data_IF_670130216176
#
_entry.id   IF_670130216176
#
_cell.length_a   1.000
_cell.length_b   1.000
_cell.length_c   1.000
_cell.angle_alpha   90.00
_cell.angle_beta   90.00
_cell.angle_gamma   90.00
#
_symmetry.space_group_name_H-M   'P 1'
#
loop_
_entity.id
_entity.type
_entity.pdbx_description
1 polymer ?
#
# COMPACT_ATOMS: atom_id res chain seq x y z
N UNK A 1 22.20 -83.01 11.50
CA UNK A 1 21.42 -84.20 11.12
C UNK A 1 20.16 -83.94 10.20
N UNK A 2 20.61 -83.61 9.00
CA UNK A 2 19.97 -84.62 8.04
C UNK A 2 18.51 -84.80 7.95
N UNK A 3 17.84 -84.78 6.81
CA UNK A 3 18.07 -85.05 5.15
C UNK A 3 17.11 -84.98 4.68
N UNK A 4 16.64 -85.35 3.33
CA UNK A 4 15.66 -85.76 2.17
C UNK A 4 15.03 -84.42 1.70
N UNK A 5 15.41 -84.29 0.56
CA UNK A 5 15.37 -85.35 -0.82
C UNK A 5 13.93 -85.81 -0.98
N UNK A 6 13.43 -85.64 -2.38
CA UNK A 6 14.64 -85.76 -3.96
C UNK A 6 13.05 -85.76 -4.61
N UNK A 7 13.38 -85.28 -6.04
CA UNK A 7 12.95 -85.75 -7.51
C UNK A 7 11.33 -85.14 -8.43
N UNK A 8 11.23 -84.87 -8.96
CA UNK A 8 11.97 -85.49 -10.45
C UNK A 8 10.95 -85.00 -11.71
N UNK A 9 11.81 -85.05 -12.86
CA UNK A 9 10.96 -84.44 -13.76
C UNK A 9 9.70 -84.90 -14.70
N UNK A 10 9.25 -83.71 -15.80
CA UNK A 10 9.01 -83.96 -16.72
C UNK A 10 8.83 -83.11 -17.99
N UNK A 11 9.04 -83.38 -19.02
CA UNK A 11 8.98 -82.30 -20.44
C UNK A 11 7.79 -82.43 -20.95
N UNK A 12 7.18 -81.28 -22.11
CA UNK A 12 7.22 -81.66 -23.40
C UNK A 12 6.32 -79.89 -23.86
N UNK A 13 6.93 -79.86 -25.50
CA UNK A 13 7.29 -79.18 -26.27
C UNK A 13 5.47 -78.39 -26.90
N UNK A 14 5.45 -77.38 -27.20
CA UNK A 14 4.21 -76.77 -28.29
C UNK A 14 4.33 -75.10 -28.19
N UNK A 15 4.60 -74.67 -29.54
CA UNK A 15 4.41 -73.60 -30.62
C UNK A 15 2.80 -74.25 -30.81
N UNK A 16 1.64 -73.38 -31.46
CA UNK A 16 2.02 -71.89 -32.12
C UNK A 16 1.23 -70.84 -31.89
N UNK A 17 0.99 -69.70 -32.40
CA UNK A 17 0.44 -68.65 -33.29
C UNK A 17 -0.99 -68.08 -32.64
N UNK A 18 -1.03 -66.80 -33.14
CA UNK A 18 -2.07 -65.62 -33.47
C UNK A 18 -3.19 -65.87 -32.66
N UNK A 19 -3.59 -64.27 -32.11
CA UNK A 19 -4.74 -63.19 -33.06
C UNK A 19 -4.91 -61.98 -32.05
N UNK A 20 -4.61 -61.26 -32.95
CA UNK A 20 -5.09 -60.11 -32.67
C UNK A 20 -6.40 -59.39 -32.93
N UNK A 21 -6.90 -58.69 -31.97
CA UNK A 21 -8.26 -58.24 -32.21
C UNK A 21 -7.74 -56.31 -32.23
N UNK A 22 -9.09 -56.51 -33.03
CA UNK A 22 -9.22 -54.55 -33.97
C UNK A 22 -9.38 -53.71 -32.45
N UNK A 23 -8.49 -52.59 -32.99
CA UNK A 23 -8.76 -51.15 -32.37
C UNK A 23 -9.95 -50.47 -33.05
N UNK A 24 -10.93 -50.36 -32.57
CA UNK A 24 -12.01 -49.35 -32.83
C UNK A 24 -11.39 -47.83 -33.32
N UNK A 25 -11.40 -46.92 -33.92
CA UNK A 25 -11.50 -45.89 -34.34
C UNK A 25 -12.63 -45.26 -34.14
N UNK A 26 -12.30 -43.77 -33.71
CA UNK A 26 -13.62 -42.91 -34.02
C UNK A 26 -14.66 -42.15 -33.34
N UNK A 27 -14.19 -40.95 -32.46
CA UNK A 27 -14.77 -40.18 -31.78
C UNK A 27 -13.83 -39.11 -31.04
N UNK A 28 -13.53 -37.87 -31.91
CA UNK A 28 -13.03 -36.60 -31.37
C UNK A 28 -14.29 -35.67 -30.98
N UNK A 29 -14.90 -35.53 -30.01
CA UNK A 29 -15.38 -34.18 -30.24
C UNK A 29 -14.92 -33.12 -30.07
N UNK A 30 -15.48 -32.36 -31.20
CA UNK A 30 -15.15 -31.09 -31.66
C UNK A 30 -15.46 -30.17 -30.49
N UNK A 31 -13.87 -29.68 -30.13
CA UNK A 31 -14.13 -28.59 -29.30
C UNK A 31 -14.19 -27.28 -29.98
N UNK A 32 -15.38 -26.69 -30.21
CA UNK A 32 -15.48 -25.69 -30.14
C UNK A 32 -14.34 -24.43 -29.23
N UNK A 33 -14.02 -24.08 -30.31
CA UNK A 33 -13.17 -23.20 -29.59
C UNK A 33 -13.50 -22.34 -28.50
N UNK A 34 -13.40 -22.28 -27.08
CA UNK A 34 -13.94 -21.59 -25.95
C UNK A 34 -13.47 -20.05 -26.39
N UNK A 35 -14.31 -19.24 -26.70
CA UNK A 35 -13.70 -17.73 -27.13
C UNK A 35 -13.96 -17.23 -25.30
N UNK A 36 -12.91 -17.35 -24.86
CA UNK A 36 -12.51 -16.94 -24.13
C UNK A 36 -12.53 -15.19 -23.89
N UNK A 37 -13.17 -14.60 -24.12
CA UNK A 37 -13.31 -13.28 -24.57
C UNK A 37 -12.29 -12.11 -23.61
N UNK A 38 -12.25 -11.49 -24.02
CA UNK A 38 -11.06 -10.65 -23.49
C UNK A 38 -11.26 -10.55 -21.60
N UNK A 39 -11.85 -10.15 -21.36
CA UNK A 39 -12.41 -10.26 -19.77
C UNK A 39 -11.91 -11.25 -19.15
N UNK A 40 -11.96 -12.79 -19.64
CA UNK A 40 -11.08 -13.11 -18.32
C UNK A 40 -9.80 -13.47 -18.75
N UNK A 41 -8.99 -12.90 -19.67
CA UNK A 41 -7.47 -12.42 -19.80
C UNK A 41 -7.18 -11.36 -18.70
N UNK A 42 -8.18 -10.04 -18.93
CA UNK A 42 -8.09 -9.33 -17.95
C UNK A 42 -7.80 -9.82 -16.47
N UNK A 43 -8.70 -10.61 -16.23
CA UNK A 43 -9.52 -10.84 -14.80
C UNK A 43 -7.96 -11.49 -14.26
N UNK A 44 -8.09 -12.83 -15.74
CA UNK A 44 -6.27 -13.15 -14.93
C UNK A 44 -5.32 -12.48 -14.90
N UNK A 45 -4.92 -11.04 -15.32
CA UNK A 45 -4.14 -10.90 -15.49
C UNK A 45 -3.99 -9.34 -14.16
N UNK A 46 -4.76 -9.29 -13.93
CA UNK A 46 -5.26 -8.58 -12.34
C UNK A 46 -5.09 -9.34 -10.88
N UNK A 47 -5.23 -11.05 -11.61
CA UNK A 47 -5.66 -11.60 -10.58
C UNK A 47 -3.94 -11.78 -9.92
N UNK A 48 -2.73 -12.03 -11.26
CA UNK A 48 -1.55 -12.12 -10.96
C UNK A 48 -0.93 -11.02 -9.66
N UNK A 49 0.01 -11.81 -8.60
CA UNK A 49 1.33 -11.09 -8.04
C UNK A 49 2.16 -10.79 -8.62
N UNK A 50 1.88 -9.19 -8.15
CA UNK A 50 3.45 -8.55 -8.44
C UNK A 50 4.83 -8.72 -7.73
N UNK A 51 5.90 -9.16 -8.44
CA UNK A 51 7.02 -8.74 -7.66
C UNK A 51 7.30 -7.59 -6.81
N UNK A 52 8.26 -7.70 -5.90
CA UNK A 52 8.40 -7.00 -4.71
C UNK A 52 9.90 -5.90 -5.11
N UNK A 53 10.56 -6.86 -6.40
CA UNK A 53 11.63 -5.63 -6.57
C UNK A 53 11.42 -4.52 -7.17
N UNK A 54 12.37 -3.72 -6.39
CA UNK A 54 11.96 -1.92 -6.99
C UNK A 54 10.75 -1.45 -6.27
N UNK A 55 10.26 -2.14 -5.48
CA UNK A 55 8.26 -1.83 -5.09
C UNK A 55 8.80 -0.89 -3.35
N UNK A 56 10.34 -0.59 -3.12
CA UNK A 56 11.16 0.21 -2.08
C UNK A 56 11.06 2.06 -2.84
N UNK A 57 11.03 1.73 -4.32
CA UNK A 57 11.20 2.87 -5.05
C UNK A 57 9.85 3.84 -4.77
N UNK A 58 8.88 2.97 -4.96
CA UNK A 58 7.80 3.74 -4.72
C UNK A 58 6.90 3.86 -3.75
N UNK A 59 7.34 3.38 -2.27
CA UNK A 59 7.61 3.53 -1.12
C UNK A 59 8.16 4.57 -0.63
N UNK A 60 9.18 4.68 -1.31
CA UNK A 60 10.06 6.08 -0.93
C UNK A 60 9.31 7.70 -1.43
N UNK A 61 8.89 7.46 -2.97
CA UNK A 61 8.07 8.08 -3.32
C UNK A 61 7.05 8.73 -2.35
N UNK A 62 6.36 7.69 -1.74
CA UNK A 62 5.12 8.09 -0.55
C UNK A 62 5.64 8.72 0.26
N UNK A 63 6.98 8.03 1.02
CA UNK A 63 7.25 8.54 2.29
C UNK A 63 7.54 10.48 1.55
N UNK A 64 8.29 10.83 0.28
CA UNK A 64 8.05 12.22 0.02
C UNK A 64 6.32 12.36 -0.42
N UNK A 65 5.44 11.96 -0.56
CA UNK A 65 4.05 12.90 -0.41
C UNK A 65 3.82 12.50 0.64
N UNK A 66 3.83 12.10 1.77
CA UNK A 66 3.85 12.05 3.07
C UNK A 66 4.52 12.98 4.08
N UNK A 67 5.45 13.52 3.79
CA UNK A 67 6.03 14.90 4.21
C UNK A 67 5.29 16.31 4.23
N UNK A 68 5.22 16.35 2.64
CA UNK A 68 4.82 17.59 1.83
C UNK A 68 3.07 17.74 2.53
N UNK A 69 2.49 16.36 2.20
CA UNK A 69 1.11 16.28 2.66
C UNK A 69 0.77 16.77 4.00
N UNK A 70 1.38 16.13 5.04
CA UNK A 70 1.66 16.01 6.72
C UNK A 70 1.81 17.90 6.61
N UNK A 71 3.14 18.17 6.34
CA UNK A 71 3.47 19.27 6.77
C UNK A 71 2.73 21.02 6.20
N UNK A 72 1.96 20.74 4.98
CA UNK A 72 0.85 21.67 3.97
C UNK A 72 -0.06 21.58 5.44
N UNK A 73 -0.56 20.23 5.52
CA UNK A 73 -2.45 20.55 6.58
C UNK A 73 -1.58 20.90 7.98
N UNK A 74 -0.75 20.02 8.23
CA UNK A 74 -0.43 21.20 9.90
C UNK A 74 -0.21 22.68 9.54
N UNK A 75 0.15 23.08 8.59
CA UNK A 75 0.25 24.52 9.11
C UNK A 75 -1.31 24.82 8.53
N UNK A 76 -2.17 24.65 7.92
CA UNK A 76 -3.39 24.97 7.41
C UNK A 76 -4.18 24.40 8.69
N UNK A 77 -4.33 23.40 9.02
CA UNK A 77 -5.33 22.81 9.76
C UNK A 77 -4.93 22.30 11.15
N UNK A 78 -3.51 22.39 11.46
CA UNK A 78 -2.53 21.97 12.53
C UNK A 78 -3.38 20.47 13.32
N UNK A 79 -3.13 19.94 12.23
CA UNK A 79 -3.47 18.72 12.93
C UNK A 79 -2.38 17.74 11.66
N UNK A 80 -2.10 16.50 11.98
CA UNK A 80 -1.66 15.55 10.89
C UNK A 80 -2.30 14.72 10.38
N UNK A 81 -2.32 14.27 9.17
CA UNK A 81 -3.64 13.36 8.53
C UNK A 81 -2.63 11.87 8.38
N UNK A 82 -1.10 11.89 8.59
CA UNK A 82 -0.73 10.93 8.63
C UNK A 82 0.00 10.01 9.85
N UNK A 83 0.56 11.21 10.88
CA UNK A 83 1.42 10.72 12.13
C UNK A 83 0.14 10.73 12.96
N UNK A 84 -0.18 9.88 13.78
CA UNK A 84 -1.11 10.05 15.13
C UNK A 84 -0.26 10.03 16.60
N UNK A 85 0.60 9.88 16.46
CA UNK A 85 1.46 10.04 17.65
C UNK A 85 1.18 11.69 18.47
N UNK A 86 1.24 13.16 17.28
CA UNK A 86 1.35 14.14 17.79
C UNK A 86 -0.26 14.57 17.86
N UNK A 87 -1.05 13.88 17.38
CA UNK A 87 -2.77 13.80 17.57
C UNK A 87 -3.06 13.26 18.49
N UNK A 88 -2.63 12.01 19.47
CA UNK A 88 -2.90 11.75 20.62
C UNK A 88 -2.95 12.23 21.39
N UNK A 89 -1.63 13.20 21.48
CA UNK A 89 -1.22 14.08 22.49
C UNK A 89 -2.40 15.51 22.45
N UNK A 90 -2.54 15.50 21.39
CA UNK A 90 -3.37 16.82 21.40
C UNK A 90 -5.13 16.89 21.99
N UNK A 91 -5.52 14.97 21.53
CA UNK A 91 -6.35 14.48 22.26
C UNK A 91 -6.38 14.87 23.27
N UNK A 92 -5.18 14.15 24.39
CA UNK A 92 -5.08 13.95 25.49
C UNK A 92 -5.42 15.73 26.18
N UNK A 93 -4.72 16.69 25.80
CA UNK A 93 -4.41 17.70 25.89
C UNK A 93 -6.00 18.67 26.23
N UNK A 94 -7.09 18.20 25.06
CA UNK A 94 -8.25 18.69 24.60
C UNK A 94 -9.13 18.14 26.34
N UNK A 95 -8.99 17.10 26.32
CA UNK A 95 -9.41 16.00 27.57
C UNK A 95 -9.47 16.91 29.32
N UNK A 96 -7.95 17.35 29.38
CA UNK A 96 -7.02 17.74 30.17
C UNK A 96 -7.15 19.18 30.35
N UNK A 97 -8.23 20.00 29.36
CA UNK A 97 -8.75 21.35 29.15
C UNK A 97 -7.76 22.40 28.52
N UNK A 98 -6.60 21.82 28.50
CA UNK A 98 -5.44 22.55 28.10
C UNK A 98 -5.35 22.74 26.70
N UNK A 99 -6.06 22.71 26.10
CA UNK A 99 -6.04 22.98 24.49
C UNK A 99 -5.55 24.41 24.00
N UNK A 100 -4.59 24.38 23.68
CA UNK A 100 -3.84 25.66 22.96
C UNK A 100 -4.44 26.52 21.61
N UNK A 101 -4.97 25.82 21.38
CA UNK A 101 -5.92 26.21 20.00
C UNK A 101 -7.54 25.08 20.03
N UNK A 102 -8.49 26.06 20.33
CA UNK A 102 -9.67 26.28 19.99
C UNK A 102 -10.26 24.84 19.14
N UNK A 103 -10.65 24.03 19.20
CA UNK A 103 -11.30 22.75 19.00
C UNK A 103 -10.11 21.55 18.38
N UNK A 104 -8.74 22.08 18.32
CA UNK A 104 -7.85 21.15 18.02
C UNK A 104 -7.69 19.78 18.26
N UNK A 105 -8.03 19.30 19.33
CA UNK A 105 -8.23 18.17 19.78
C UNK A 105 -9.49 17.48 18.51
N UNK A 106 -10.28 17.72 18.31
CA UNK A 106 -11.82 17.04 17.52
C UNK A 106 -10.97 17.10 16.05
N UNK A 107 -10.27 18.09 15.20
CA UNK A 107 -9.31 17.58 14.23
C UNK A 107 -8.14 16.33 14.63
N UNK A 108 -7.56 16.74 15.26
CA UNK A 108 -7.45 14.82 15.64
C UNK A 108 -7.50 14.26 16.18
N UNK A 109 -8.92 14.24 16.79
CA UNK A 109 -9.52 13.12 16.98
C UNK A 109 -10.31 12.51 15.82
N UNK A 110 -10.71 13.42 14.97
CA UNK A 110 -10.97 12.89 13.47
C UNK A 110 -10.16 12.44 12.80
N UNK A 111 -8.39 12.76 12.44
CA UNK A 111 -7.69 11.80 11.98
C UNK A 111 -7.12 10.18 12.86
N UNK A 112 -7.41 10.00 13.94
CA UNK A 112 -7.18 8.92 14.74
C UNK A 112 -8.32 7.89 14.46
N UNK A 113 -9.44 8.42 14.60
CA UNK A 113 -10.36 7.31 13.73
C UNK A 113 -10.82 7.49 12.65
N UNK A 114 -10.23 8.01 11.66
CA UNK A 114 -10.33 7.54 10.09
C UNK A 114 -9.14 7.08 9.99
N UNK A 115 -8.29 7.13 10.72
CA UNK A 115 -6.94 6.23 10.49
C UNK A 115 -7.09 4.83 11.20
N UNK A 116 -7.59 4.76 11.86
CA UNK A 116 -8.26 3.72 12.41
C UNK A 116 -8.81 2.65 11.73
N UNK A 117 -10.28 3.77 11.11
CA UNK A 117 -11.09 2.76 10.13
C UNK A 117 -10.83 2.49 8.89
N UNK A 118 -9.52 3.51 8.33
CA UNK A 118 -8.70 2.81 7.01
C UNK A 118 -7.64 2.11 7.53
N UNK A 119 -7.18 1.30 8.51
CA UNK A 119 -6.14 0.50 8.70
C UNK A 119 -6.78 -0.46 8.58
N UNK A 120 -8.19 -0.60 9.22
CA UNK A 120 -9.07 -1.49 9.11
C UNK A 120 -9.31 -1.96 8.02
N UNK A 121 -10.11 -1.25 7.26
CA UNK A 121 -10.30 -1.33 5.48
C UNK A 121 -9.45 -2.10 5.13
N UNK A 122 -8.15 -1.42 4.46
CA UNK A 122 -7.06 -1.71 3.32
C UNK A 122 -6.24 -3.17 4.12
N UNK A 123 -6.18 -3.11 5.42
CA UNK A 123 -6.03 -4.63 5.75
C UNK A 123 -6.50 -5.40 5.80
N UNK A 124 -8.25 -5.63 5.63
CA UNK A 124 -9.25 -6.75 5.24
C UNK A 124 -9.53 -6.85 4.03
N UNK A 125 -9.12 -5.21 3.07
CA UNK A 125 -9.57 -5.60 1.68
C UNK A 125 -7.68 -6.12 1.35
N UNK A 126 -7.13 -5.79 1.76
CA UNK A 126 -5.80 -7.00 1.07
C UNK A 126 -5.79 -8.35 1.79
N UNK A 127 -6.72 -8.62 2.83
CA UNK A 127 -6.53 -9.96 2.92
C UNK A 127 -7.80 -10.69 2.31
N UNK A 128 -8.88 -10.10 1.73
CA UNK A 128 -9.96 -10.49 0.77
C UNK A 128 -9.03 -10.64 -0.25
N UNK A 129 -8.97 -10.23 -1.00
CA UNK A 129 -8.13 -9.80 -2.50
C UNK A 129 -6.93 -10.27 -3.03
N UNK A 130 -6.21 -10.56 -2.07
CA UNK A 130 -5.13 -10.60 -1.88
C UNK A 130 -3.70 -9.68 -1.88
N UNK A 131 -3.10 -9.63 -0.96
CA UNK A 131 -2.37 -8.80 -0.57
C UNK A 131 -1.16 -7.81 -2.09
N UNK A 132 -0.45 -8.78 -2.53
CA UNK A 132 0.22 -8.51 -3.68
C UNK A 132 -0.59 -9.08 -4.87
N UNK A 133 -1.68 -9.00 -5.21
CA UNK A 133 -2.51 -9.18 -6.56
C UNK A 133 -2.09 -7.62 -6.75
N UNK A 134 -2.30 -7.67 -8.32
CA UNK A 134 -1.88 -6.09 -9.28
C UNK A 134 -3.11 -5.58 -8.73
N UNK A 135 -4.32 -6.24 -9.15
CA UNK A 135 -5.74 -5.60 -9.00
C UNK A 135 -5.75 -5.17 -7.78
N UNK A 136 -5.62 -5.56 -6.45
CA UNK A 136 -5.58 -5.17 -5.43
C UNK A 136 -4.96 -3.93 -4.98
N UNK A 137 -3.63 -3.80 -5.32
CA UNK A 137 -2.99 -2.84 -5.03
C UNK A 137 -3.07 -1.41 -6.36
N UNK A 138 -3.11 -2.31 -7.09
CA UNK A 138 -3.67 -0.83 -7.98
C UNK A 138 -4.63 -0.05 -7.58
N UNK A 139 -5.86 -1.28 -7.18
CA UNK A 139 -7.22 -0.91 -6.43
C UNK A 139 -7.10 0.03 -5.27
N UNK A 140 -6.03 -0.10 -4.35
CA UNK A 140 -5.20 0.53 -3.34
C UNK A 140 -5.08 1.90 -3.56
N UNK A 141 -4.15 1.84 -4.35
CA UNK A 141 -3.29 3.09 -4.42
C UNK A 141 -4.45 4.15 -5.18
N UNK A 142 -5.46 3.46 -6.41
CA UNK A 142 -6.26 4.46 -7.17
C UNK A 142 -7.55 4.99 -5.70
N UNK A 143 -7.98 4.34 -4.78
CA UNK A 143 -8.85 4.63 -3.70
C UNK A 143 -7.84 5.93 -2.89
N UNK A 144 -6.97 5.29 -2.73
CA UNK A 144 -5.91 6.77 -1.69
C UNK A 144 -5.69 7.70 -2.77
N UNK A 145 -5.94 7.81 -4.30
CA UNK A 145 -5.82 9.17 -4.79
C UNK A 145 -6.75 9.88 -4.98
N UNK A 146 -8.33 9.19 -5.14
CA UNK A 146 -9.52 9.85 -5.17
C UNK A 146 -9.71 10.36 -3.68
N UNK A 147 -9.19 10.06 -2.29
CA UNK A 147 -9.37 10.57 -1.28
C UNK A 147 -9.34 11.94 -1.46
N UNK A 148 -7.27 12.13 -1.43
CA UNK A 148 -6.71 13.25 -1.50
C UNK A 148 -7.38 13.97 -3.09
N UNK A 149 -7.84 13.81 -4.13
CA UNK A 149 -8.67 14.31 -5.21
C UNK A 149 -9.91 14.81 -5.11
N UNK A 150 -10.57 14.61 -3.73
CA UNK A 150 -11.65 15.21 -3.71
C UNK A 150 -11.39 15.91 -2.39
N UNK A 151 -10.74 15.73 -1.38
CA UNK A 151 -10.27 16.54 -0.49
C UNK A 151 -9.87 17.95 -0.88
N UNK A 152 -8.48 17.83 -2.56
CA UNK A 152 -8.12 18.75 -2.59
C UNK A 152 -9.19 19.80 -3.82
N UNK A 153 -10.39 18.83 -4.07
CA UNK A 153 -11.57 19.58 -4.49
C UNK A 153 -12.37 20.10 -3.64
N UNK A 154 -12.58 19.79 -2.65
CA UNK A 154 -13.33 20.28 -2.08
C UNK A 154 -12.82 21.90 -1.14
N UNK A 155 -11.41 22.00 -1.62
CA UNK A 155 -10.94 23.14 -0.95
C UNK A 155 -10.49 23.89 -1.67
N UNK A 156 -9.90 23.78 -3.10
CA UNK A 156 -10.13 24.22 -4.34
C UNK A 156 -11.60 25.35 -4.86
N UNK A 157 -12.51 24.50 -4.98
CA UNK A 157 -13.96 25.24 -4.68
C UNK A 157 -14.38 25.82 -4.03
N UNK A 158 -13.50 26.21 -2.90
CA UNK A 158 -14.23 26.95 -2.06
C UNK A 158 -15.08 26.28 -0.85
N UNK A 159 -15.54 25.15 -0.88
CA UNK A 159 -16.74 24.90 0.15
C UNK A 159 -15.65 24.25 1.21
N UNK A 160 -14.29 24.62 1.65
CA UNK A 160 -13.24 24.31 2.74
C UNK A 160 -12.69 25.34 2.53
N UNK A 161 -12.68 26.27 3.62
CA UNK A 161 -11.02 27.05 3.78
C UNK A 161 -9.62 26.43 3.77
N UNK A 162 -9.03 26.36 3.15
CA UNK A 162 -7.45 25.93 2.72
C UNK A 162 -6.38 26.53 3.30
N UNK A 163 -7.08 28.27 3.37
CA UNK A 163 -5.56 29.54 3.58
C UNK A 163 -4.58 28.84 4.97
N UNK A 164 -3.45 29.79 4.29
CA UNK A 164 -2.09 29.22 5.23
C UNK A 164 -1.71 30.54 5.46
N UNK A 165 -1.20 31.21 6.58
CA UNK A 165 -1.14 30.62 7.85
C UNK A 165 -2.98 30.38 8.39
N UNK A 166 -3.07 29.27 8.88
CA UNK A 166 -4.53 29.17 9.68
C UNK A 166 -4.93 30.25 10.27
N UNK A 167 -6.26 31.17 9.96
CA UNK A 167 -6.96 32.10 11.11
C UNK A 167 -7.27 31.54 12.05
N UNK A 168 -6.67 31.40 13.56
CA UNK A 168 -7.60 30.50 14.28
C UNK A 168 -8.76 31.07 14.91
N UNK A 169 -8.75 32.21 14.44
CA UNK A 169 -10.41 32.87 15.43
C UNK A 169 -11.93 32.29 15.15
N UNK A 170 -11.82 31.00 13.89
CA UNK A 170 -13.01 30.81 13.90
C UNK A 170 -12.99 29.30 13.75
N UNK A 171 -13.88 28.56 14.44
CA UNK A 171 -13.92 27.25 14.33
C UNK A 171 -14.83 26.86 12.99
N UNK A 172 -14.13 25.91 11.85
CA UNK A 172 -14.50 25.12 10.52
C UNK A 172 -15.11 23.62 10.70
N UNK A 173 -16.14 23.20 11.20
CA UNK A 173 -16.21 21.77 11.12
C UNK A 173 -16.41 20.95 9.93
N UNK A 174 -16.17 21.66 8.73
CA UNK A 174 -16.16 21.38 7.24
C UNK A 174 -14.84 20.63 6.76
N UNK A 175 -13.17 21.49 8.12
CA UNK A 175 -11.96 21.08 7.82
C UNK A 175 -12.02 19.16 8.29
N UNK A 176 -13.12 19.11 9.02
CA UNK A 176 -13.18 17.20 9.15
C UNK A 176 -13.36 16.76 8.07
N UNK A 177 -13.97 17.32 6.95
CA UNK A 177 -14.04 16.07 6.05
C UNK A 177 -12.64 15.85 5.18
N UNK A 178 -11.93 17.07 4.90
CA UNK A 178 -10.66 16.28 4.17
C UNK A 178 -9.41 15.82 5.09
N UNK A 179 -9.54 16.20 6.18
CA UNK A 179 -9.11 15.46 7.61
C UNK A 179 -9.36 13.79 6.96
N UNK A 180 -10.61 13.45 7.50
CA UNK A 180 -11.12 12.22 7.79
C UNK A 180 -10.55 11.42 6.68
N UNK A 181 -10.72 12.10 5.34
CA UNK A 181 -10.22 11.37 3.77
C UNK A 181 -8.82 11.21 3.54
N UNK A 182 -8.11 12.64 4.30
CA UNK A 182 -6.55 12.21 3.83
C UNK A 182 -6.02 11.44 5.27
N UNK A 183 -6.56 11.33 6.49
CA UNK A 183 -6.19 9.83 7.53
C UNK A 183 -6.77 8.55 6.95
N UNK A 184 -7.98 8.37 5.89
CA UNK A 184 -7.57 7.45 5.62
C UNK A 184 -7.39 6.89 4.78
N UNK A 185 -7.02 7.73 3.92
CA UNK A 185 -5.85 7.18 2.61
C UNK A 185 -4.60 7.23 3.21
N UNK A 186 -4.18 7.86 4.43
CA UNK A 186 -2.62 7.37 4.67
C UNK A 186 -2.59 5.94 5.11
N UNK A 187 -3.65 5.79 6.16
CA UNK A 187 -3.63 4.15 6.54
C UNK A 187 -3.46 3.37 5.44
N UNK A 188 -3.91 3.31 4.22
CA UNK A 188 -4.36 2.16 3.00
C UNK A 188 -2.56 2.34 2.83
N UNK A 189 -1.65 3.50 3.02
CA UNK A 189 -0.21 3.58 2.57
C UNK A 189 0.26 2.82 3.20
N UNK A 190 0.65 2.71 4.51
CA UNK A 190 1.37 1.92 5.45
C UNK A 190 0.84 0.56 5.27
N UNK A 191 -0.61 0.46 4.93
CA UNK A 191 -0.73 -1.30 4.71
C UNK A 191 0.16 -1.80 3.88
N UNK A 192 0.13 -0.89 2.39
CA UNK A 192 0.59 -1.05 1.21
C UNK A 192 1.95 -1.36 1.60
N UNK A 193 2.39 -0.82 2.22
CA UNK A 193 4.29 -1.07 2.37
C UNK A 193 4.19 -2.57 2.94
N UNK A 194 3.19 -2.88 4.23
CA UNK A 194 3.12 -4.11 5.08
C UNK A 194 2.90 -5.16 3.63
N UNK A 195 2.15 -4.97 2.90
CA UNK A 195 1.32 -5.84 1.98
C UNK A 195 2.90 -5.94 0.77
N UNK A 196 3.69 -4.99 0.18
CA UNK A 196 4.11 -5.26 -0.33
C UNK A 196 5.96 -6.03 0.19
N UNK A 197 5.95 -6.39 1.61
CA UNK A 197 6.83 -6.98 1.98
C UNK A 197 8.14 -5.83 2.12
N UNK A 198 8.25 -4.61 2.20
CA UNK A 198 8.90 -3.60 2.23
C UNK A 198 8.75 -2.87 3.83
N UNK A 199 8.18 -3.62 4.71
CA UNK A 199 7.75 -3.01 6.05
C UNK A 199 8.85 -2.12 6.49
N UNK A 200 10.24 -1.69 6.08
CA UNK A 200 11.10 -0.87 6.88
C UNK A 200 10.90 0.15 6.34
N UNK A 201 9.98 0.33 4.95
CA UNK A 201 9.52 1.72 5.20
C UNK A 201 8.21 2.05 5.27
N UNK A 202 7.63 2.06 6.72
CA UNK A 202 6.31 2.27 6.42
C UNK A 202 5.53 3.77 6.31
N UNK A 203 6.20 4.49 5.92
CA UNK A 203 6.08 5.57 4.83
C UNK A 203 5.36 6.50 5.72
N UNK A 204 4.73 6.34 7.03
CA UNK A 204 3.93 7.37 7.65
C UNK A 204 4.12 7.72 8.94
N UNK A 205 5.41 6.61 9.71
CA UNK A 205 5.89 5.91 11.04
C UNK A 205 7.16 6.60 11.02
N UNK A 206 7.66 7.60 11.10
CA UNK A 206 8.65 8.23 11.14
C UNK A 206 9.63 7.60 12.64
N UNK A 207 8.74 7.70 13.68
CA UNK A 207 10.48 7.45 15.20
C UNK A 207 10.82 5.76 15.08
N UNK A 208 9.67 4.70 14.35
CA UNK A 208 10.00 3.37 14.46
C UNK A 208 11.58 3.20 13.80
N UNK A 209 11.19 4.11 12.74
CA UNK A 209 12.19 4.05 11.25
C UNK A 209 13.66 4.41 11.66
N UNK A 210 13.61 5.79 12.70
CA UNK A 210 14.58 6.30 13.27
C UNK A 210 15.16 5.28 14.04
N UNK A 211 14.09 4.95 14.87
CA UNK A 211 14.97 3.75 16.06
C UNK A 211 15.69 2.31 15.03
N UNK A 212 15.17 1.63 14.25
CA UNK A 212 15.29 0.60 13.24
C UNK A 212 16.85 1.27 12.37
N UNK A 213 16.48 2.44 12.32
CA UNK A 213 17.95 2.98 11.94
C UNK A 213 19.29 2.97 12.24
N UNK A 214 18.93 3.76 13.35
CA UNK A 214 20.58 3.96 14.17
C UNK A 214 20.53 2.78 15.66
N UNK A 215 19.83 2.06 15.73
CA UNK A 215 19.99 0.45 16.22
C UNK A 215 20.50 -0.62 15.21
N UNK A 216 20.84 -0.17 14.17
CA UNK A 216 21.06 -1.48 13.06
C UNK A 216 22.46 -1.28 13.56
N UNK A 217 23.40 -2.75 13.39
CA UNK A 217 24.41 -2.65 13.74
C UNK A 217 25.61 -2.53 12.86
N UNK A 218 24.45 -2.54 11.58
CA UNK A 218 25.48 -2.42 10.22
C UNK A 218 25.54 -0.63 9.62
N UNK A 219 24.87 0.23 10.43
CA UNK A 219 24.38 1.52 10.05
C UNK A 219 26.06 2.31 9.32
N UNK A 220 27.19 1.85 10.14
CA UNK A 220 28.21 2.42 9.02
C UNK A 220 28.93 1.33 7.88
N UNK A 221 28.52 0.35 8.04
CA UNK A 221 28.82 -0.86 6.99
C UNK A 221 28.96 0.30 5.38
N UNK A 222 29.33 -0.93 4.56
CA UNK A 222 29.71 -0.19 3.29
C UNK A 222 27.73 -0.14 2.57
N UNK A 223 27.35 0.82 1.33
CA UNK A 223 25.84 0.54 1.25
C UNK A 223 25.38 -0.23 0.32
N UNK A 224 26.17 -0.72 -0.05
CA UNK A 224 26.03 -2.80 -0.92
C UNK A 224 25.31 -3.53 0.30
N UNK A 225 26.13 -3.35 1.17
CA UNK A 225 26.24 -4.52 2.70
C UNK A 225 24.66 -4.59 3.03
N UNK A 226 24.08 -3.47 3.05
CA UNK A 226 22.58 -3.21 4.03
C UNK A 226 21.63 -2.16 3.46
N UNK A 227 21.08 -3.26 2.22
CA UNK A 227 19.55 -2.48 1.48
C UNK A 227 18.87 -1.56 2.22
N UNK A 228 18.35 -2.70 3.47
CA UNK A 228 17.30 -2.38 4.59
C UNK A 228 17.67 -1.26 5.47
N UNK A 229 18.65 -0.99 5.47
CA UNK A 229 19.44 0.43 6.09
C UNK A 229 19.43 1.80 5.33
N UNK A 230 19.85 1.45 3.94
CA UNK A 230 19.64 2.48 2.95
C UNK A 230 18.19 3.07 2.62
N UNK A 231 17.62 2.00 3.03
CA UNK A 231 15.90 2.37 2.24
C UNK A 231 15.35 3.21 3.56
N UNK A 232 15.35 2.79 5.16
CA UNK A 232 15.18 3.55 5.90
C UNK A 232 16.26 4.79 5.66
N UNK A 233 17.29 5.32 5.97
CA UNK A 233 17.96 6.34 6.07
C UNK A 233 17.21 6.95 4.67
N UNK A 234 16.97 6.92 3.18
CA UNK A 234 16.11 7.38 2.31
C UNK A 234 14.94 8.14 2.55
N UNK A 235 14.30 7.06 3.26
CA UNK A 235 12.37 7.50 3.51
C UNK A 235 12.85 8.05 4.44
N UNK A 236 13.47 8.38 5.21
CA UNK A 236 13.69 9.53 6.55
C UNK A 236 13.69 10.69 5.75
N UNK A 237 15.18 11.07 4.77
CA UNK A 237 15.51 12.24 4.33
C UNK A 237 14.33 12.87 3.22
N UNK A 238 13.69 12.22 2.58
CA UNK A 238 12.49 11.96 1.81
C UNK A 238 11.66 12.71 2.19
N UNK A 239 10.76 12.01 3.68
CA UNK A 239 10.02 12.73 4.41
C UNK A 239 10.18 13.82 4.83
N UNK A 240 11.73 14.27 5.07
CA UNK A 240 12.33 15.39 5.50
C UNK A 240 12.24 16.39 4.39
N UNK A 241 12.54 16.22 3.40
CA UNK A 241 12.55 17.16 1.82
C UNK A 241 11.19 17.03 1.36
N UNK A 242 10.69 16.16 1.67
CA UNK A 242 9.12 16.63 1.39
C UNK A 242 8.05 17.31 2.25
N UNK A 243 8.32 17.39 3.56
CA UNK A 243 7.95 18.33 4.51
C UNK A 243 8.36 19.76 4.35
N UNK A 244 9.58 20.03 4.22
CA UNK A 244 10.52 20.96 3.76
C UNK A 244 9.82 22.26 2.04
N UNK A 245 9.56 20.76 1.14
CA UNK A 245 8.90 21.23 0.02
C UNK A 245 7.31 21.85 0.57
N UNK A 246 6.60 21.21 0.97
CA UNK A 246 5.43 21.56 1.71
C UNK A 246 4.91 22.62 1.85
N UNK A 247 6.08 23.32 2.99
CA UNK A 247 6.38 24.58 4.03
C UNK A 247 6.71 26.01 2.78
N UNK A 248 7.40 25.45 2.18
CA UNK A 248 7.39 26.27 1.19
C UNK A 248 6.43 26.66 -0.08
N UNK A 249 6.20 25.99 -0.97
CA UNK A 249 4.89 25.66 -1.49
C UNK A 249 3.78 26.28 -0.75
N UNK A 250 3.19 25.79 0.23
CA UNK A 250 1.99 25.96 1.06
C UNK A 250 2.22 27.94 1.42
N UNK A 251 3.65 28.12 1.43
CA UNK A 251 4.11 29.73 1.80
C UNK A 251 3.87 30.65 0.50
N UNK A 252 4.04 30.04 -0.71
CA UNK A 252 4.30 30.44 -2.02
C UNK A 252 2.88 30.85 -2.68
N UNK A 253 1.99 29.66 -2.55
CA UNK A 253 0.62 29.47 -2.90
C UNK A 253 -0.24 29.96 -2.10
N UNK A 254 -0.12 30.54 -0.63
CA UNK A 254 -1.12 30.90 0.47
C UNK A 254 -2.29 29.64 0.34
N UNK A 255 -2.22 28.27 -0.03
CA UNK A 255 -3.11 27.31 0.34
C UNK A 255 -2.48 26.46 -0.08
N UNK A 256 -3.51 25.14 0.63
CA UNK A 256 -2.91 23.57 0.33
C UNK A 256 -3.51 22.94 -0.56
N UNK A 257 -4.02 23.44 -1.63
CA UNK A 257 -4.79 22.77 -2.85
C UNK A 257 -3.59 22.40 -3.95
N UNK A 258 -2.40 23.02 -3.86
CA UNK A 258 -1.33 22.81 -5.06
C UNK A 258 -0.67 21.62 -4.42
N UNK A 259 -0.20 21.30 -2.78
CA UNK A 259 0.08 20.49 -3.14
C UNK A 259 -0.82 19.13 -2.60
N UNK A 260 -2.25 19.27 -2.35
CA UNK A 260 -3.02 18.08 -2.44
C UNK A 260 -3.14 17.43 -3.97
N UNK A 261 -3.50 18.65 -5.06
CA UNK A 261 -3.33 17.54 -6.26
C UNK A 261 -2.09 17.15 -6.34
N UNK A 262 -1.04 17.65 -6.23
CA UNK A 262 -0.03 16.69 -6.93
C UNK A 262 0.17 15.88 -6.04
N UNK A 263 0.07 15.44 -4.72
CA UNK A 263 0.12 13.95 -3.90
C UNK A 263 -1.04 13.48 -4.71
N UNK A 264 -2.37 13.36 -4.74
CA UNK A 264 -3.39 13.04 -5.55
C UNK A 264 -2.77 12.67 -6.97
N UNK A 265 -2.34 13.32 -8.01
CA UNK A 265 -2.09 12.83 -9.34
C UNK A 265 -0.34 11.83 -8.90
N UNK A 266 0.64 12.31 -7.93
CA UNK A 266 1.58 10.93 -7.59
C UNK A 266 0.84 9.63 -7.43
N UNK A 267 -0.04 9.33 -6.31
CA UNK A 267 -1.09 8.17 -6.26
C UNK A 267 -2.01 7.56 -7.19
N UNK A 268 -1.78 9.00 -8.19
CA UNK A 268 -2.52 8.35 -9.21
C UNK A 268 -1.80 7.05 -10.54
N UNK A 269 -0.73 8.40 -10.96
CA UNK A 269 0.43 7.26 -10.96
C UNK A 269 1.02 5.84 -10.62
N UNK A 270 1.17 6.21 -9.63
CA UNK A 270 1.70 5.01 -8.50
C UNK A 270 0.48 3.73 -8.57
N UNK A 271 -0.59 3.83 -8.81
CA UNK A 271 -1.93 3.02 -9.41
C UNK A 271 -1.36 2.68 -10.78
N UNK A 272 -0.92 3.67 -11.59
CA UNK A 272 -0.79 3.32 -13.17
C UNK A 272 0.39 2.59 -13.91
N UNK A 273 1.57 2.88 -12.53
CA UNK A 273 2.87 2.00 -12.89
C UNK A 273 2.31 0.51 -12.43
N UNK A 274 1.29 0.18 -11.58
CA UNK A 274 1.45 -1.27 -11.23
C UNK A 274 0.37 -1.81 -12.71
N UNK A 275 -0.15 -1.56 -13.63
CA UNK A 275 -0.56 -2.03 -14.50
C UNK A 275 0.63 -2.65 -15.14
N UNK A 276 1.61 -2.38 -15.63
CA UNK A 276 2.56 -2.73 -16.45
C UNK A 276 4.06 -3.25 -15.50
N UNK A 277 3.69 -3.70 -13.83
CA UNK A 277 4.26 -4.04 -13.27
C UNK A 277 4.91 -5.12 -13.38
N UNK A 278 6.02 -6.31 -13.41
CA UNK A 278 6.58 -7.15 -13.42
C UNK A 278 5.45 -8.16 -12.52
N UNK A 279 5.05 -9.38 -13.04
CA UNK A 279 4.33 -10.20 -12.41
C UNK A 279 5.31 -10.98 -11.60
N UNK A 280 4.98 -11.74 -10.20
CA UNK A 280 6.16 -12.57 -9.73
C UNK A 280 6.34 -14.41 -9.80
#
# INVERSE_FOLDING_TARGET
MSEVENGTASAVAGLPTSTTPVKPEGGHPNELPQKSSGLSHLRSYFSNEVTTNHADLLLLLCCLTTGFVDSTLYNAFSTFVSMQTGNTIFVALGASGQNTRPYGWARSLSSIGFFIIGSFFFSRFNRTFGARRRGTIMSSFILQSICILIASGLIEGGAIDGTVPSRFSVVHWNQLAPIALLSFQSAGQIISSRALDVGEIPTVVITSLLCDLFSDPLLFDSHVKNPKRNRRAAAFVLTLIGAIIGGWVSKATGGVQTMLWVAGAVKFLLAMLWIFWASA
#
